data_IF_333063706847
#
_entry.id   IF_333063706847
#
_cell.length_a   1.000
_cell.length_b   1.000
_cell.length_c   1.000
_cell.angle_alpha   90.00
_cell.angle_beta   90.00
_cell.angle_gamma   90.00
#
_symmetry.space_group_name_H-M   'P 1'
#
loop_
_entity.id
_entity.type
_entity.pdbx_description
1 polymer ?
#
# COMPACT_ATOMS: atom_id res chain seq x y z
N UNK A 1 -13.56 -19.17 13.42
CA UNK A 1 -15.13 -18.93 13.23
C UNK A 1 -15.56 -20.35 12.74
N UNK A 2 -15.60 -20.12 11.32
CA UNK A 2 -16.43 -20.68 10.50
C UNK A 2 -16.03 -21.78 10.18
N UNK A 3 -14.36 -21.92 9.67
CA UNK A 3 -13.94 -23.59 9.45
C UNK A 3 -13.66 -23.84 10.84
N UNK A 4 -13.62 -23.65 11.91
CA UNK A 4 -14.02 -24.04 13.46
C UNK A 4 -15.02 -24.67 14.31
N UNK A 5 -16.40 -24.37 13.19
CA UNK A 5 -17.45 -24.87 13.71
C UNK A 5 -18.23 -24.17 14.39
N UNK A 6 -17.45 -23.23 14.94
CA UNK A 6 -18.61 -22.00 15.83
C UNK A 6 -19.78 -21.70 15.06
N UNK A 7 -19.76 -20.99 13.98
CA UNK A 7 -21.14 -20.81 13.10
C UNK A 7 -22.31 -21.69 13.32
N UNK A 8 -21.52 -22.87 13.45
CA UNK A 8 -23.11 -24.07 14.09
C UNK A 8 -23.94 -23.70 15.18
N UNK A 9 -22.80 -23.34 16.31
CA UNK A 9 -23.68 -23.23 17.96
C UNK A 9 -24.90 -21.66 17.51
N UNK A 10 -24.48 -20.70 15.92
CA UNK A 10 -25.10 -20.31 16.11
C UNK A 10 -26.43 -20.07 14.45
N UNK A 11 -26.69 -21.72 14.29
CA UNK A 11 -27.87 -21.90 13.45
C UNK A 11 -27.27 -21.63 11.61
N UNK A 12 -25.65 -21.59 11.68
CA UNK A 12 -25.51 -21.65 10.03
C UNK A 12 -24.82 -22.73 9.75
N UNK A 13 -25.09 -23.59 9.62
CA UNK A 13 -23.92 -24.89 8.74
C UNK A 13 -23.68 -24.74 7.32
N UNK A 14 -22.11 -24.74 7.39
CA UNK A 14 -21.39 -24.46 6.03
C UNK A 14 -20.17 -25.54 6.29
N UNK A 15 -19.47 -25.22 5.28
CA UNK A 15 -18.32 -25.89 4.88
C UNK A 15 -17.63 -24.48 4.68
N UNK A 16 -16.41 -23.69 5.02
CA UNK A 16 -16.52 -22.71 4.10
C UNK A 16 -14.64 -23.26 3.52
N UNK A 17 -14.25 -22.32 1.90
CA UNK A 17 -12.70 -22.71 1.29
C UNK A 17 -12.59 -21.78 1.17
N UNK A 18 -11.16 -21.28 1.68
CA UNK A 18 -10.53 -19.88 1.08
C UNK A 18 -10.14 -20.50 -0.55
N UNK A 19 -10.74 -19.05 -0.83
CA UNK A 19 -10.02 -18.81 -2.52
C UNK A 19 -8.92 -17.37 -2.25
N UNK A 20 -8.12 -17.76 -2.18
CA UNK A 20 -7.06 -16.59 -1.95
C UNK A 20 -6.97 -15.53 -2.83
N UNK A 21 -7.12 -15.73 -4.37
CA UNK A 21 -6.38 -15.11 -5.65
C UNK A 21 -7.90 -14.21 -5.52
N UNK A 22 -9.59 -15.03 -5.11
CA UNK A 22 -10.40 -13.62 -5.36
C UNK A 22 -10.74 -13.18 -3.73
N UNK A 23 -9.99 -13.05 -3.23
CA UNK A 23 -9.39 -12.36 -2.09
C UNK A 23 -8.85 -11.30 -1.96
N UNK A 24 -7.60 -11.65 -2.91
CA UNK A 24 -6.61 -10.53 -3.35
C UNK A 24 -7.31 -9.53 -4.32
N UNK A 25 -7.75 -10.07 -5.37
CA UNK A 25 -8.57 -9.44 -6.42
C UNK A 25 -10.11 -8.25 -5.65
N UNK A 26 -10.51 -9.00 -4.49
CA UNK A 26 -11.50 -7.86 -4.16
C UNK A 26 -10.45 -6.61 -2.85
N UNK A 27 -9.66 -6.94 -2.84
CA UNK A 27 -8.76 -5.98 -2.08
C UNK A 27 -8.30 -5.00 -3.26
N UNK A 28 -7.60 -5.35 -4.37
CA UNK A 28 -6.79 -4.87 -5.59
C UNK A 28 -8.14 -3.71 -6.47
N UNK A 29 -9.31 -4.60 -6.29
CA UNK A 29 -10.45 -3.47 -6.76
C UNK A 29 -10.87 -2.75 -5.53
N UNK A 30 -11.01 -2.26 -4.57
CA UNK A 30 -11.14 -1.63 -3.43
C UNK A 30 -9.91 -0.49 -3.82
N UNK A 31 -8.48 -0.96 -3.61
CA UNK A 31 -7.44 -0.45 -3.97
C UNK A 31 -7.65 0.69 -5.19
N UNK A 32 -8.16 0.45 -6.38
CA UNK A 32 -8.45 0.86 -7.92
C UNK A 32 -9.56 1.93 -7.66
N UNK A 33 -10.28 1.15 -7.14
CA UNK A 33 -11.69 2.68 -6.95
C UNK A 33 -10.90 3.75 -6.17
N UNK A 34 -10.70 3.47 -5.11
CA UNK A 34 -10.46 4.33 -4.23
C UNK A 34 -9.31 5.29 -4.74
N UNK A 35 -7.90 4.86 -5.51
CA UNK A 35 -7.69 5.55 -6.21
C UNK A 35 -7.60 6.34 -7.17
N UNK A 36 -8.58 5.92 -8.11
CA UNK A 36 -9.44 6.35 -9.06
C UNK A 36 -10.21 7.53 -8.29
N UNK A 37 -10.73 7.41 -7.31
CA UNK A 37 -11.64 8.62 -6.82
C UNK A 37 -10.65 9.93 -6.86
N UNK A 38 -9.07 9.73 -5.88
CA UNK A 38 -8.83 10.87 -5.51
C UNK A 38 -8.35 11.09 -7.15
N UNK A 39 -8.00 11.24 -8.45
CA UNK A 39 -8.14 11.71 -9.60
C UNK A 39 -9.06 12.17 -10.02
N UNK A 40 -11.02 11.90 -9.62
CA UNK A 40 -11.67 12.72 -9.90
C UNK A 40 -11.69 13.49 -8.92
N UNK A 41 -11.50 13.68 -7.50
CA UNK A 41 -11.47 14.78 -6.83
C UNK A 41 -10.25 16.30 -6.96
N UNK A 42 -9.15 15.88 -7.74
CA UNK A 42 -8.30 16.58 -8.29
C UNK A 42 -8.86 17.51 -8.76
N UNK A 43 -9.44 16.65 -9.79
CA UNK A 43 -10.11 17.20 -11.37
C UNK A 43 -11.48 18.38 -10.82
N UNK A 44 -11.91 17.64 -10.32
CA UNK A 44 -13.59 18.59 -9.90
C UNK A 44 -13.30 19.65 -8.97
N UNK A 45 -11.55 19.23 -8.24
CA UNK A 45 -11.03 20.69 -6.93
C UNK A 45 -9.74 21.50 -8.20
N UNK A 46 -10.02 21.15 -9.29
CA UNK A 46 -9.39 22.02 -9.91
C UNK A 46 -7.27 21.96 -9.29
N UNK A 47 -7.32 20.71 -8.74
CA UNK A 47 -6.27 20.44 -8.71
C UNK A 47 -5.31 19.59 -10.09
N UNK A 48 -4.42 20.32 -10.24
CA UNK A 48 -3.23 19.65 -11.70
C UNK A 48 -2.00 18.96 -11.34
N UNK A 49 -2.19 17.70 -11.35
CA UNK A 49 -1.18 16.44 -10.93
C UNK A 49 -0.40 16.80 -11.60
N UNK A 50 0.88 16.19 -10.84
CA UNK A 50 2.62 16.21 -11.72
C UNK A 50 3.26 14.89 -11.60
N UNK A 51 3.02 14.21 -12.72
CA UNK A 51 3.71 12.75 -11.97
C UNK A 51 5.30 12.75 -12.59
N UNK A 52 6.05 12.57 -10.92
CA UNK A 52 7.44 12.49 -11.16
C UNK A 52 7.81 12.81 -9.67
N UNK A 53 9.15 12.93 -9.69
CA UNK A 53 10.12 13.12 -7.94
C UNK A 53 10.12 14.94 -8.49
N UNK A 54 9.64 15.16 -7.25
CA UNK A 54 9.99 16.34 -6.73
C UNK A 54 11.37 16.86 -6.01
N UNK A 55 12.13 17.71 -6.81
CA UNK A 55 13.10 18.77 -5.59
C UNK A 55 13.02 19.87 -5.58
N UNK A 56 12.95 20.55 -3.96
CA UNK A 56 12.64 21.78 -4.22
C UNK A 56 14.38 22.11 -4.56
N UNK A 57 14.46 22.93 -5.37
CA UNK A 57 15.61 23.82 -5.48
C UNK A 57 16.19 25.28 -5.42
N UNK A 58 14.76 25.72 -4.56
CA UNK A 58 15.31 26.90 -4.02
C UNK A 58 13.73 27.10 -3.22
N UNK A 59 13.41 28.69 -2.63
CA UNK A 59 12.44 28.75 -1.63
C UNK A 59 11.30 28.60 -2.10
N UNK A 60 10.75 28.90 -3.78
CA UNK A 60 9.86 29.03 -4.24
C UNK A 60 9.52 28.55 -5.84
N UNK A 61 10.44 27.17 -5.65
CA UNK A 61 10.74 26.44 -7.28
C UNK A 61 11.55 25.12 -6.96
N UNK A 62 9.73 24.13 -7.10
CA UNK A 62 10.33 22.77 -7.27
C UNK A 62 10.73 22.32 -9.15
N UNK A 63 11.99 21.10 -8.58
CA UNK A 63 12.13 20.62 -10.17
C UNK A 63 11.46 19.64 -9.61
N UNK A 64 10.72 18.67 -10.77
CA UNK A 64 10.16 17.75 -10.99
C UNK A 64 10.65 16.95 -12.34
N UNK A 65 11.47 15.52 -11.83
CA UNK A 65 12.00 14.46 -12.78
C UNK A 65 10.65 13.91 -13.19
N UNK A 66 10.50 14.04 -14.47
CA UNK A 66 9.32 12.73 -15.42
C UNK A 66 10.22 12.03 -15.31
N UNK A 67 9.44 10.46 -15.68
CA UNK A 67 9.37 9.10 -15.56
C UNK A 67 10.53 8.86 -17.59
N UNK A 68 9.97 9.85 -18.08
CA UNK A 68 10.57 10.11 -19.39
C UNK A 68 11.75 10.79 -19.48
N UNK A 69 12.42 11.52 -18.13
CA UNK A 69 13.72 11.57 -18.17
C UNK A 69 13.51 13.25 -17.92
N UNK A 70 12.49 13.81 -18.62
CA UNK A 70 12.38 15.16 -19.01
C UNK A 70 12.67 15.73 -17.36
N UNK A 71 12.50 17.06 -17.16
CA UNK A 71 12.25 18.26 -16.02
C UNK A 71 11.44 18.98 -16.31
N UNK A 72 10.51 19.08 -15.43
CA UNK A 72 9.71 20.28 -15.60
C UNK A 72 10.17 21.00 -14.22
N UNK A 73 9.97 22.60 -14.21
CA UNK A 73 10.36 23.42 -13.26
C UNK A 73 8.71 24.18 -12.91
N UNK A 74 8.47 23.84 -11.23
CA UNK A 74 7.25 24.77 -11.08
C UNK A 74 7.78 25.41 -9.76
N UNK A 75 7.26 26.86 -10.52
CA UNK A 75 7.34 28.25 -9.54
C UNK A 75 6.08 28.37 -8.89
N UNK A 76 6.43 28.65 -8.01
CA UNK A 76 4.89 28.49 -6.24
C UNK A 76 5.41 29.43 -5.07
N UNK A 77 4.28 30.34 -4.33
CA UNK A 77 4.42 30.75 -3.56
C UNK A 77 5.12 29.98 -2.13
N UNK A 78 3.93 28.76 -1.90
CA UNK A 78 4.71 28.39 -1.05
C UNK A 78 4.58 26.58 -1.02
N UNK A 79 5.20 26.07 -0.91
CA UNK A 79 5.35 24.33 -0.95
C UNK A 79 5.25 23.66 0.54
N UNK A 80 4.65 22.53 0.47
CA UNK A 80 3.91 21.67 1.38
C UNK A 80 4.98 20.64 1.24
N UNK A 81 5.71 19.80 2.03
CA UNK A 81 6.22 18.72 2.48
C UNK A 81 5.59 17.35 2.57
N UNK A 82 5.05 16.91 1.97
CA UNK A 82 4.92 15.39 2.09
C UNK A 82 4.84 14.35 1.65
N UNK A 83 6.06 13.95 1.95
CA UNK A 83 6.88 12.59 1.19
C UNK A 83 6.42 11.71 1.57
N UNK A 84 5.77 11.28 2.88
CA UNK A 84 5.90 10.09 3.36
C UNK A 84 6.71 9.03 4.28
N UNK A 85 6.53 8.18 4.28
CA UNK A 85 7.37 7.19 5.23
C UNK A 85 8.06 5.86 4.49
N UNK A 86 9.32 5.12 4.80
CA UNK A 86 9.24 3.88 4.44
C UNK A 86 9.28 3.10 5.11
N UNK A 87 9.79 1.72 4.94
CA UNK A 87 10.16 0.53 5.71
C UNK A 87 11.22 0.74 6.35
N UNK A 88 11.27 0.57 7.71
CA UNK A 88 12.36 0.53 8.48
C UNK A 88 13.74 -0.67 8.47
N UNK A 89 14.63 -1.03 7.22
CA UNK A 89 15.23 -1.81 7.48
C UNK A 89 15.89 -2.61 8.68
N UNK A 90 15.93 -4.09 9.07
CA UNK A 90 16.36 -4.54 10.33
C UNK A 90 17.94 -5.31 10.06
N UNK A 91 18.82 -4.85 11.16
CA UNK A 91 20.14 -4.63 11.20
C UNK A 91 20.64 -6.25 10.69
N UNK A 92 20.70 -6.38 9.86
CA UNK A 92 21.67 -8.14 9.38
C UNK A 92 20.42 -9.03 9.00
N UNK A 93 19.26 -7.99 8.51
CA UNK A 93 18.33 -9.00 7.91
C UNK A 93 18.08 -8.05 6.72
N UNK A 94 17.98 -8.67 5.17
CA UNK A 94 18.14 -7.86 4.27
C UNK A 94 16.36 -8.62 4.04
N UNK A 95 15.60 -7.48 3.16
CA UNK A 95 14.10 -7.69 2.87
C UNK A 95 14.45 -8.16 1.39
N UNK A 96 13.86 -9.46 0.56
CA UNK A 96 14.49 -9.93 -0.30
C UNK A 96 12.45 -9.82 -1.22
N UNK A 97 11.18 -9.40 -0.71
CA UNK A 97 10.38 -9.74 -1.15
C UNK A 97 9.68 -10.70 -1.37
N UNK A 98 10.36 -11.70 -1.16
CA UNK A 98 10.04 -13.51 -1.68
C UNK A 98 9.90 -14.25 -0.28
N UNK A 99 10.73 -14.57 0.70
CA UNK A 99 10.92 -14.98 1.87
C UNK A 99 11.03 -14.34 3.16
N UNK A 100 11.13 -12.88 3.01
CA UNK A 100 11.56 -12.33 4.41
C UNK A 100 11.19 -10.80 3.48
N UNK A 101 9.99 -11.06 4.15
CA UNK A 101 8.82 -9.69 2.84
C UNK A 101 8.21 -8.81 4.04
N UNK A 102 8.12 -7.69 3.91
CA UNK A 102 7.79 -6.04 4.16
C UNK A 102 6.10 -6.03 4.40
N UNK A 103 5.88 -5.52 5.32
CA UNK A 103 4.02 -4.94 4.87
C UNK A 103 3.65 -5.06 3.95
N UNK A 104 4.15 -4.64 2.80
CA UNK A 104 3.63 -4.81 1.14
C UNK A 104 3.63 -5.97 0.59
N UNK A 105 4.87 -6.95 0.63
CA UNK A 105 4.96 -8.22 0.55
C UNK A 105 3.89 -9.07 1.29
N UNK A 106 3.59 -8.92 2.62
CA UNK A 106 2.88 -9.50 3.23
C UNK A 106 1.19 -9.27 2.97
N UNK A 107 1.08 -8.24 2.35
CA UNK A 107 -0.48 -8.32 1.52
C UNK A 107 -0.35 -8.33 0.45
N UNK A 108 0.29 -9.52 -0.18
CA UNK A 108 0.15 -9.74 -1.22
C UNK A 108 0.95 -11.51 -1.52
N UNK A 109 0.48 -11.87 -0.55
CA UNK A 109 1.29 -13.59 -0.46
C UNK A 109 0.21 -14.12 -1.72
N UNK A 110 0.79 -14.93 -2.59
CA UNK A 110 0.37 -15.84 -3.34
C UNK A 110 0.00 -17.52 -2.79
N UNK A 111 0.44 -17.55 -1.60
CA UNK A 111 -0.36 -19.18 -0.83
C UNK A 111 -0.31 -18.24 0.88
N UNK A 112 -1.13 -19.31 1.30
CA UNK A 112 -1.05 -19.04 3.03
C UNK A 112 0.25 -19.80 3.13
N UNK A 113 0.99 -18.86 4.35
CA UNK A 113 2.27 -19.94 4.94
C UNK A 113 2.04 -20.63 6.10
N UNK A 114 2.71 -21.97 5.65
CA UNK A 114 2.11 -23.05 6.75
C UNK A 114 2.37 -22.40 8.62
N UNK A 115 3.79 -21.50 7.94
CA UNK A 115 4.44 -20.74 9.27
C UNK A 115 4.76 -19.49 9.14
N UNK A 116 4.89 -18.46 9.78
CA UNK A 116 4.91 -17.04 9.67
C UNK A 116 5.66 -16.62 10.68
N UNK A 117 6.56 -15.66 10.57
CA UNK A 117 6.94 -15.59 12.14
C UNK A 117 7.24 -13.63 11.57
N UNK A 118 6.75 -13.09 12.80
CA UNK A 118 6.44 -11.30 12.52
C UNK A 118 7.99 -11.26 13.37
N UNK A 119 8.55 -10.11 13.17
CA UNK A 119 9.46 -8.98 13.80
C UNK A 119 8.80 -8.03 14.03
N UNK A 120 8.15 -7.97 15.40
CA UNK A 120 7.52 -6.26 15.33
C UNK A 120 6.06 -6.35 16.04
N UNK A 121 5.53 -6.35 17.27
CA UNK A 121 4.52 -6.56 17.51
C UNK A 121 3.94 -5.11 18.05
N UNK A 122 4.02 -4.45 17.06
CA UNK A 122 3.51 -3.07 16.87
C UNK A 122 2.00 -2.92 15.81
N UNK A 123 0.96 -2.37 15.87
CA UNK A 123 0.05 -2.26 15.11
C UNK A 123 -0.57 -3.46 13.67
N UNK A 124 1.25 -2.91 12.98
CA UNK A 124 1.34 -3.31 11.84
C UNK A 124 1.24 -4.84 12.13
N UNK A 125 2.15 -5.32 12.49
CA UNK A 125 2.48 -6.31 13.00
C UNK A 125 1.06 -7.64 13.42
N UNK A 126 0.67 -6.51 14.41
CA UNK A 126 -0.62 -7.55 15.35
C UNK A 126 -1.66 -7.67 14.09
N UNK A 127 -1.74 -7.32 13.15
CA UNK A 127 -2.89 -6.75 12.17
C UNK A 127 -2.93 -7.70 10.80
N UNK A 128 -1.39 -8.17 10.67
CA UNK A 128 -0.58 -9.07 9.56
C UNK A 128 -0.88 -10.39 9.91
#
# INVERSE_FOLDING_TARGET
MAKTGDMNNRGVEVQPTLNLDKMMAAKANAVKALTGGIALLFKANKVQPITGTGTIVGPNEVSVKKNDGSTESVKTKNIIIATGSEVTPFPGIEIDEEQIISSTGALSLKKVPEKMVVIGAGVIGSEL
#
